data_IF_872540917247
#
_entry.id   IF_872540917247
#
_cell.length_a   1.000
_cell.length_b   1.000
_cell.length_c   1.000
_cell.angle_alpha   90.00
_cell.angle_beta   90.00
_cell.angle_gamma   90.00
#
_symmetry.space_group_name_H-M   'P 1'
#
loop_
_entity.id
_entity.type
_entity.pdbx_description
1 polymer ?
#
# COMPACT_ATOMS: atom_id res chain seq x y z
N UNK A 1 14.76 -7.88 -34.09
CA UNK A 1 13.92 -8.53 -34.79
C UNK A 1 12.91 -9.07 -35.04
N UNK A 2 11.66 -8.89 -34.79
CA UNK A 2 10.89 -9.55 -35.39
C UNK A 2 10.72 -10.40 -36.80
N UNK A 3 10.55 -11.70 -36.60
CA UNK A 3 10.29 -12.73 -38.04
C UNK A 3 9.56 -11.88 -39.11
N UNK A 4 9.75 -11.12 -39.90
CA UNK A 4 8.44 -10.94 -40.80
C UNK A 4 8.04 -12.25 -41.41
N UNK A 5 6.54 -12.64 -40.77
CA UNK A 5 5.90 -13.47 -41.40
C UNK A 5 5.48 -12.97 -43.37
N UNK A 6 6.63 -13.81 -44.14
CA UNK A 6 6.26 -14.13 -45.62
C UNK A 6 4.95 -13.48 -45.42
N UNK A 7 4.37 -12.31 -46.17
CA UNK A 7 2.55 -12.14 -46.60
C UNK A 7 2.55 -12.84 -47.62
N UNK A 8 3.15 -13.68 -48.41
CA UNK A 8 2.75 -14.38 -49.61
C UNK A 8 2.27 -15.71 -49.15
N UNK A 9 1.77 -16.16 -48.07
CA UNK A 9 1.31 -17.67 -47.66
C UNK A 9 0.21 -17.62 -47.15
N UNK A 10 0.17 -16.15 -45.88
CA UNK A 10 -1.52 -16.09 -45.03
C UNK A 10 -2.46 -15.49 -46.31
N UNK A 11 -2.18 -14.78 -47.30
CA UNK A 11 -3.07 -14.28 -48.17
C UNK A 11 -3.22 -15.02 -49.38
N UNK A 12 -2.75 -16.18 -49.74
CA UNK A 12 -2.81 -17.28 -50.46
C UNK A 12 -4.10 -18.13 -49.45
N UNK A 13 -3.45 -18.31 -48.39
CA UNK A 13 -4.92 -19.59 -47.75
C UNK A 13 -5.80 -18.00 -47.41
N UNK A 14 -5.95 -17.46 -47.28
CA UNK A 14 -7.47 -16.64 -47.08
C UNK A 14 -7.85 -16.13 -48.08
N UNK A 15 -7.74 -16.08 -49.45
CA UNK A 15 -8.43 -15.65 -50.77
C UNK A 15 -8.62 -17.26 -51.06
N UNK A 16 -7.73 -18.16 -50.64
CA UNK A 16 -8.51 -19.49 -50.87
C UNK A 16 -10.07 -19.92 -49.89
N UNK A 17 -9.49 -19.45 -48.82
CA UNK A 17 -11.26 -19.80 -47.90
C UNK A 17 -12.04 -19.06 -47.82
N UNK A 18 -12.02 -17.54 -48.48
CA UNK A 18 -12.78 -16.65 -49.17
C UNK A 18 -13.74 -17.25 -50.03
N UNK A 19 -13.16 -17.60 -50.85
CA UNK A 19 -13.39 -18.04 -51.98
C UNK A 19 -14.24 -19.29 -51.81
N UNK A 20 -13.93 -20.64 -51.16
CA UNK A 20 -15.22 -21.44 -50.78
C UNK A 20 -16.14 -20.95 -49.87
N UNK A 21 -15.84 -20.01 -48.44
CA UNK A 21 -17.30 -19.59 -48.14
C UNK A 21 -18.15 -18.48 -48.66
N UNK A 22 -17.56 -17.79 -50.04
CA UNK A 22 -18.77 -17.16 -50.48
C UNK A 22 -19.32 -18.33 -51.69
N UNK A 23 -18.73 -19.23 -51.66
CA UNK A 23 -19.49 -20.48 -52.27
C UNK A 23 -20.29 -21.67 -51.77
N UNK A 24 -20.25 -21.11 -50.64
CA UNK A 24 -21.05 -22.01 -49.49
C UNK A 24 -22.30 -20.90 -49.11
N UNK A 25 -21.72 -19.75 -48.89
CA UNK A 25 -22.82 -18.90 -48.76
C UNK A 25 -23.77 -18.92 -49.87
N UNK A 26 -23.74 -18.84 -51.34
CA UNK A 26 -24.43 -18.92 -52.52
C UNK A 26 -25.15 -19.99 -52.65
N UNK A 27 -24.36 -21.02 -52.14
CA UNK A 27 -25.41 -22.58 -52.38
C UNK A 27 -26.52 -22.56 -51.40
N UNK A 28 -26.11 -21.94 -49.95
CA UNK A 28 -27.50 -22.32 -49.10
C UNK A 28 -27.78 -20.94 -49.14
N UNK A 29 -27.41 -19.76 -49.83
CA UNK A 29 -28.83 -18.62 -50.47
C UNK A 29 -29.83 -19.37 -51.41
N UNK A 30 -28.72 -20.45 -52.13
CA UNK A 30 -30.15 -21.28 -53.19
C UNK A 30 -31.68 -21.74 -52.46
N UNK A 31 -31.49 -22.31 -51.82
CA UNK A 31 -32.20 -23.02 -51.27
C UNK A 31 -32.90 -22.31 -49.98
N UNK A 32 -34.18 -21.31 -50.04
CA UNK A 32 -34.93 -21.17 -49.39
C UNK A 32 -35.63 -21.93 -48.83
N UNK A 33 -36.16 -22.79 -48.73
CA UNK A 33 -36.64 -24.06 -48.54
C UNK A 33 -36.93 -25.19 -49.13
N UNK A 34 -36.50 -26.24 -48.07
CA UNK A 34 -36.06 -27.87 -48.69
C UNK A 34 -37.57 -28.51 -48.91
N UNK A 35 -37.29 -28.39 -50.28
CA UNK A 35 -39.07 -29.18 -50.49
C UNK A 35 -38.57 -30.58 -51.08
N UNK A 36 -37.44 -30.99 -51.12
CA UNK A 36 -37.59 -32.33 -51.75
C UNK A 36 -36.18 -33.25 -51.63
N UNK A 37 -35.70 -34.39 -51.71
CA UNK A 37 -34.66 -34.89 -51.42
C UNK A 37 -33.64 -34.58 -51.89
N UNK A 38 -33.58 -34.04 -52.82
CA UNK A 38 -32.49 -33.50 -53.62
C UNK A 38 -31.67 -32.05 -52.72
N UNK A 39 -32.77 -31.24 -52.69
CA UNK A 39 -32.60 -29.77 -51.91
C UNK A 39 -31.89 -30.21 -50.95
N UNK A 40 -32.39 -31.52 -49.72
CA UNK A 40 -31.56 -31.93 -48.79
C UNK A 40 -30.59 -32.15 -48.81
N UNK A 41 -30.18 -33.49 -49.82
CA UNK A 41 -28.71 -33.62 -50.06
C UNK A 41 -27.46 -32.77 -50.63
N UNK A 42 -28.04 -31.59 -51.23
CA UNK A 42 -27.36 -30.51 -51.76
C UNK A 42 -26.79 -29.79 -49.93
N UNK A 43 -28.00 -29.28 -49.36
CA UNK A 43 -27.74 -28.46 -48.07
C UNK A 43 -27.20 -29.41 -47.09
N UNK A 44 -27.33 -30.64 -46.66
CA UNK A 44 -26.67 -31.57 -46.17
C UNK A 44 -24.99 -31.90 -46.53
N UNK A 45 -24.48 -31.74 -48.01
CA UNK A 45 -23.34 -31.53 -48.45
C UNK A 45 -22.32 -30.19 -48.13
N UNK A 46 -23.32 -29.22 -48.09
CA UNK A 46 -22.46 -28.13 -47.79
C UNK A 46 -22.47 -27.91 -46.13
N UNK A 47 -23.12 -28.47 -45.71
CA UNK A 47 -22.75 -28.04 -44.00
C UNK A 47 -22.18 -29.35 -43.80
N UNK A 48 -21.95 -30.21 -44.28
CA UNK A 48 -20.54 -30.82 -44.09
C UNK A 48 -19.03 -30.23 -44.50
N UNK A 49 -19.37 -29.71 -46.03
CA UNK A 49 -17.82 -28.96 -46.23
C UNK A 49 -17.53 -27.36 -45.54
N UNK A 50 -18.71 -27.07 -44.64
CA UNK A 50 -18.31 -25.75 -43.87
C UNK A 50 -17.91 -26.38 -42.92
N UNK A 51 -18.77 -27.08 -42.13
CA UNK A 51 -18.06 -27.68 -41.05
C UNK A 51 -16.50 -27.91 -40.95
N UNK A 52 -15.72 -29.00 -42.73
CA UNK A 52 -14.80 -29.18 -42.25
C UNK A 52 -13.80 -27.82 -42.99
N UNK A 53 -14.43 -26.73 -43.44
CA UNK A 53 -13.87 -25.31 -43.43
C UNK A 53 -13.48 -24.63 -42.25
N UNK A 54 -14.26 -24.71 -41.25
CA UNK A 54 -14.27 -24.55 -39.80
C UNK A 54 -13.30 -24.94 -39.12
N UNK A 55 -12.94 -26.10 -39.30
CA UNK A 55 -11.99 -27.14 -39.33
C UNK A 55 -10.95 -26.53 -39.27
N UNK A 56 -10.52 -26.67 -40.52
CA UNK A 56 -9.57 -26.50 -41.51
C UNK A 56 -8.80 -24.73 -40.54
N UNK A 57 -9.41 -24.00 -40.91
CA UNK A 57 -9.23 -22.92 -40.29
C UNK A 57 -8.68 -22.74 -38.63
N UNK A 58 -9.62 -23.56 -38.41
CA UNK A 58 -9.23 -23.67 -36.54
C UNK A 58 -7.57 -24.12 -36.34
N UNK A 59 -7.39 -24.90 -37.63
CA UNK A 59 -6.07 -26.00 -37.30
C UNK A 59 -4.78 -24.61 -37.93
N UNK A 60 -5.08 -24.21 -39.41
CA UNK A 60 -4.28 -23.20 -39.61
C UNK A 60 -4.00 -21.87 -38.20
N UNK A 61 -4.82 -21.35 -38.16
CA UNK A 61 -4.71 -20.58 -36.13
C UNK A 61 -4.05 -20.36 -35.40
N UNK A 62 -4.34 -22.49 -35.23
CA UNK A 62 -3.33 -22.96 -34.15
C UNK A 62 -1.65 -22.91 -34.44
N UNK A 63 -1.84 -23.63 -35.68
CA UNK A 63 -0.37 -23.33 -36.35
C UNK A 63 0.23 -22.41 -36.09
N UNK A 64 -0.48 -20.92 -36.40
CA UNK A 64 0.96 -19.54 -36.36
C UNK A 64 0.85 -19.18 -34.80
N UNK A 65 -0.59 -19.66 -34.21
CA UNK A 65 -0.61 -19.28 -32.47
C UNK A 65 0.01 -19.84 -31.68
N UNK A 66 0.41 -21.35 -31.56
CA UNK A 66 1.23 -22.42 -30.90
C UNK A 66 2.60 -22.00 -30.68
N UNK A 67 3.08 -21.76 -32.04
CA UNK A 67 4.64 -21.27 -31.65
C UNK A 67 4.82 -19.76 -31.08
N UNK A 68 4.33 -19.27 -31.30
CA UNK A 68 4.22 -17.78 -30.60
C UNK A 68 3.59 -17.35 -28.88
N UNK A 69 3.12 -18.20 -28.77
CA UNK A 69 2.68 -18.83 -27.25
C UNK A 69 3.44 -19.56 -26.86
N UNK A 70 4.24 -20.41 -27.42
CA UNK A 70 5.57 -21.13 -26.40
C UNK A 70 6.78 -20.09 -26.77
N UNK A 71 7.13 -19.21 -27.48
CA UNK A 71 8.05 -17.75 -27.50
C UNK A 71 7.33 -17.23 -26.58
N UNK A 72 6.46 -16.44 -26.87
CA UNK A 72 5.94 -15.76 -25.08
C UNK A 72 6.02 -16.74 -23.65
N UNK A 73 5.85 -17.72 -23.56
CA UNK A 73 6.21 -18.64 -22.08
C UNK A 73 7.96 -18.94 -21.90
N UNK A 74 8.46 -18.98 -23.30
CA UNK A 74 10.07 -19.02 -22.96
C UNK A 74 10.44 -17.79 -22.22
N UNK A 75 9.64 -16.48 -23.17
CA UNK A 75 10.03 -15.01 -22.25
C UNK A 75 9.85 -14.61 -21.39
N UNK A 76 8.37 -14.79 -21.09
CA UNK A 76 8.06 -15.34 -19.16
C UNK A 76 9.10 -15.73 -18.20
N UNK A 77 9.42 -17.22 -18.56
CA UNK A 77 10.59 -17.81 -18.09
C UNK A 77 11.87 -17.22 -17.60
N UNK A 78 12.07 -16.50 -18.66
CA UNK A 78 14.01 -15.59 -18.92
C UNK A 78 13.62 -14.34 -17.74
N UNK A 79 11.88 -13.71 -18.56
CA UNK A 79 12.20 -12.77 -17.13
C UNK A 79 12.20 -13.33 -15.78
N UNK A 80 11.21 -14.49 -15.54
CA UNK A 80 11.16 -14.69 -13.97
C UNK A 80 12.90 -15.08 -13.50
N UNK A 81 13.51 -15.69 -14.40
CA UNK A 81 14.98 -16.03 -14.17
C UNK A 81 15.85 -14.92 -13.81
N UNK A 82 15.61 -13.74 -14.42
CA UNK A 82 16.72 -12.56 -14.23
C UNK A 82 15.60 -11.96 -12.84
N UNK A 83 14.55 -12.03 -13.09
CA UNK A 83 13.90 -10.84 -11.74
C UNK A 83 14.25 -11.33 -10.05
N UNK A 84 13.95 -12.73 -10.33
CA UNK A 84 14.11 -13.62 -8.74
C UNK A 84 15.03 -13.18 -7.98
N UNK A 85 16.38 -13.29 -8.54
CA UNK A 85 17.48 -12.99 -7.61
C UNK A 85 17.30 -11.44 -7.50
N UNK A 86 17.17 -10.71 -8.13
CA UNK A 86 17.21 -8.99 -7.89
C UNK A 86 15.83 -8.99 -6.68
N UNK A 87 14.88 -10.07 -7.00
CA UNK A 87 13.57 -9.67 -5.72
C UNK A 87 13.84 -10.27 -4.51
N UNK A 88 15.21 -11.36 -4.10
CA UNK A 88 15.85 -11.73 -3.37
C UNK A 88 16.66 -10.80 -2.61
N UNK A 89 17.34 -10.41 -3.86
CA UNK A 89 18.38 -9.41 -3.26
C UNK A 89 17.52 -8.36 -2.20
N UNK A 90 16.65 -7.89 -3.14
CA UNK A 90 15.86 -6.58 -2.28
C UNK A 90 15.47 -6.76 -1.22
N UNK A 91 14.70 -7.93 -1.15
CA UNK A 91 14.29 -8.56 0.38
C UNK A 91 15.24 -8.79 1.58
N UNK A 92 16.62 -9.41 0.97
CA UNK A 92 17.23 -9.32 2.11
C UNK A 92 17.98 -7.74 3.03
N UNK A 93 17.97 -6.98 1.84
CA UNK A 93 18.29 -5.88 2.10
C UNK A 93 17.43 -5.19 3.13
N UNK A 94 15.98 -5.28 2.82
CA UNK A 94 14.84 -4.90 3.71
C UNK A 94 14.92 -5.63 5.31
N UNK A 95 15.29 -6.63 4.93
CA UNK A 95 15.48 -7.36 6.18
C UNK A 95 16.34 -6.74 7.22
N UNK A 96 18.09 -6.01 6.49
CA UNK A 96 18.84 -5.71 7.39
C UNK A 96 18.77 -4.22 7.65
N UNK A 97 17.49 -3.59 6.95
CA UNK A 97 17.30 -2.20 6.98
C UNK A 97 15.97 -2.55 8.11
N UNK A 98 15.37 -3.32 8.55
CA UNK A 98 14.35 -3.72 9.55
C UNK A 98 14.91 -3.77 10.99
N UNK A 99 15.92 -4.69 10.94
CA UNK A 99 16.86 -4.78 11.89
C UNK A 99 17.90 -4.10 12.98
N UNK A 100 19.28 -2.65 11.28
CA UNK A 100 18.98 -1.78 12.19
C UNK A 100 18.07 -0.76 12.59
N UNK A 101 17.01 -0.80 12.28
CA UNK A 101 15.61 -0.19 12.57
C UNK A 101 15.24 -0.40 14.28
N UNK A 102 15.56 -1.74 14.54
CA UNK A 102 15.02 -2.15 15.53
C UNK A 102 16.04 -2.06 16.56
N UNK A 103 17.26 -2.22 16.43
CA UNK A 103 18.50 -2.03 16.71
C UNK A 103 18.40 -0.47 17.53
N UNK A 104 18.19 0.49 16.21
CA UNK A 104 18.44 2.03 17.00
C UNK A 104 17.22 2.39 17.83
N UNK A 105 16.19 1.83 17.76
CA UNK A 105 14.91 1.90 18.98
C UNK A 105 15.19 1.37 19.63
N UNK A 106 15.85 0.73 19.90
CA UNK A 106 16.04 -0.32 21.36
C UNK A 106 17.25 0.29 22.47
N UNK A 107 18.48 0.74 21.54
CA UNK A 107 19.10 1.64 21.57
C UNK A 107 18.58 3.07 22.61
N UNK A 108 17.67 4.14 21.73
CA UNK A 108 17.01 4.77 22.11
C UNK A 108 16.26 4.46 23.50
N UNK A 109 15.60 3.32 23.34
CA UNK A 109 14.82 3.14 24.77
C UNK A 109 15.64 2.69 25.71
N UNK A 110 16.95 1.97 25.43
CA UNK A 110 17.58 1.76 26.94
C UNK A 110 18.34 3.05 27.10
N UNK A 111 18.36 4.10 26.67
CA UNK A 111 19.21 5.32 26.80
C UNK A 111 17.87 6.01 27.66
N UNK A 112 17.15 5.64 27.44
CA UNK A 112 15.34 6.88 27.99
C UNK A 112 15.16 5.87 29.50
N UNK A 113 14.99 4.63 29.52
CA UNK A 113 15.21 3.84 30.70
C UNK A 113 16.13 4.20 31.68
N UNK A 114 17.26 4.23 31.12
CA UNK A 114 18.62 4.76 32.05
C UNK A 114 18.17 6.00 32.63
N UNK A 115 18.27 7.29 31.77
CA UNK A 115 17.82 8.58 31.99
C UNK A 115 16.42 8.34 33.33
N UNK A 116 15.72 7.65 32.74
CA UNK A 116 14.11 7.43 33.78
C UNK A 116 14.51 6.80 35.12
N UNK A 117 15.23 5.94 35.11
CA UNK A 117 16.03 5.35 36.35
C UNK A 117 16.98 6.38 37.43
N UNK A 118 17.80 6.67 36.99
CA UNK A 118 18.79 8.08 37.39
C UNK A 118 17.84 9.31 38.18
N UNK A 119 16.88 9.48 37.72
CA UNK A 119 15.92 10.70 37.96
C UNK A 119 15.07 9.93 38.75
N UNK A 120 14.66 8.88 38.77
CA UNK A 120 13.71 8.13 40.08
C UNK A 120 14.89 8.17 41.32
N UNK A 121 16.14 7.43 41.12
CA UNK A 121 17.16 7.60 41.98
C UNK A 121 17.71 8.89 43.15
N UNK A 122 17.36 9.94 42.33
CA UNK A 122 17.33 11.34 42.56
C UNK A 122 16.11 11.44 43.31
N UNK A 123 15.48 11.38 42.55
CA UNK A 123 14.08 11.46 43.51
C UNK A 123 13.55 11.01 44.83
N UNK A 124 14.02 9.79 44.83
CA UNK A 124 14.39 9.01 45.77
C UNK A 124 14.92 9.27 47.09
N UNK A 125 16.08 9.98 46.61
CA UNK A 125 17.62 10.38 47.62
C UNK A 125 17.17 11.74 48.46
N UNK A 126 17.10 12.97 47.17
CA UNK A 126 16.18 14.05 47.62
C UNK A 126 14.87 13.78 48.65
N UNK A 127 14.23 12.82 47.93
CA UNK A 127 12.84 12.93 49.11
C UNK A 127 13.17 12.09 50.91
N UNK A 128 14.27 10.69 50.45
CA UNK A 128 14.65 10.32 51.87
C UNK A 128 15.93 11.51 52.87
N UNK A 129 16.38 12.48 51.54
CA UNK A 129 17.51 13.20 52.41
C UNK A 129 16.51 14.85 53.19
N UNK A 130 15.24 15.28 52.33
CA UNK A 130 14.21 15.84 52.74
C UNK A 130 13.64 15.24 53.99
N UNK A 131 13.68 13.78 54.44
CA UNK A 131 12.96 13.11 55.46
C UNK A 131 13.83 13.16 56.81
N UNK A 132 15.27 12.71 56.81
CA UNK A 132 16.05 12.98 57.34
C UNK A 132 15.82 14.86 58.19
N UNK A 133 15.84 15.63 57.45
CA UNK A 133 16.14 16.87 57.17
C UNK A 133 15.08 17.69 58.42
N UNK A 134 13.91 17.09 57.82
CA UNK A 134 12.89 17.23 58.90
C UNK A 134 12.44 16.95 60.00
N UNK A 135 13.16 15.36 60.26
CA UNK A 135 12.97 14.36 61.12
C UNK A 135 14.53 15.20 62.48
N UNK A 136 15.39 15.47 61.74
CA UNK A 136 16.65 16.32 62.42
C UNK A 136 15.94 17.75 62.92
N UNK A 137 15.57 18.86 62.12
CA UNK A 137 14.30 19.42 62.41
C UNK A 137 13.39 19.35 63.66
N UNK A 138 12.70 18.21 63.15
CA UNK A 138 11.90 18.10 64.78
C UNK A 138 12.92 17.80 65.70
N UNK A 139 13.63 17.03 65.64
CA UNK A 139 14.26 17.08 67.11
C UNK A 139 14.99 17.99 67.56
N UNK A 140 14.99 19.25 66.59
CA UNK A 140 15.61 20.75 67.06
C UNK A 140 14.67 21.31 67.54
N UNK A 141 13.23 21.25 66.97
CA UNK A 141 11.99 21.88 67.64
C UNK A 141 11.52 21.55 68.44
N UNK A 142 11.72 20.04 69.00
CA UNK A 142 11.09 19.57 70.50
C UNK A 142 12.08 20.21 71.28
N UNK A 143 13.20 20.78 71.52
CA UNK A 143 13.95 21.51 72.07
C UNK A 143 13.91 23.23 72.17
N UNK A 144 13.31 23.59 71.00
CA UNK A 144 13.17 24.83 71.23
C UNK A 144 11.33 24.96 70.27
N UNK A 145 10.77 25.50 71.20
CA UNK A 145 9.21 25.35 71.08
C UNK A 145 8.29 24.74 70.89
N UNK A 146 7.37 25.13 72.08
CA UNK A 146 6.24 26.11 72.70
C UNK A 146 6.43 27.15 71.67
N UNK A 147 5.16 27.13 70.68
CA UNK A 147 4.47 27.65 70.02
C UNK A 147 4.15 27.87 68.70
N UNK A 148 2.95 27.47 68.16
CA UNK A 148 1.73 28.09 66.98
C UNK A 148 1.84 26.63 66.07
N UNK A 149 1.16 26.52 65.12
CA UNK A 149 -0.38 26.55 64.76
C UNK A 149 -0.53 25.99 63.80
N UNK A 150 -1.61 25.08 63.17
CA UNK A 150 -2.10 24.59 62.08
C UNK A 150 -1.82 25.06 60.91
N UNK A 151 -0.91 25.02 59.76
CA UNK A 151 -0.50 25.18 59.21
C UNK A 151 -0.81 25.33 57.68
N UNK A 152 -2.32 25.94 57.37
CA UNK A 152 -2.90 26.27 56.41
C UNK A 152 -2.46 26.51 55.10
N UNK A 153 -1.54 25.64 54.17
CA UNK A 153 -1.21 25.94 52.84
C UNK A 153 -1.79 26.70 51.78
N UNK A 154 -1.65 28.02 51.85
CA UNK A 154 -2.13 28.23 50.53
C UNK A 154 -1.40 27.98 48.60
N UNK A 155 -2.49 27.23 48.55
CA UNK A 155 -2.12 27.27 46.50
C UNK A 155 -2.88 28.35 45.85
N UNK A 156 -2.05 28.29 45.32
CA UNK A 156 -2.37 29.40 44.26
C UNK A 156 -3.23 28.47 43.20
N UNK A 157 -4.59 28.62 42.71
CA UNK A 157 -5.08 28.41 41.58
C UNK A 157 -5.81 30.01 40.84
N UNK A 158 -5.86 29.37 39.59
CA UNK A 158 -6.08 30.75 38.78
C UNK A 158 -6.66 29.91 37.62
N UNK A 159 -7.59 31.26 37.49
CA UNK A 159 -8.75 30.78 36.71
C UNK A 159 -8.39 32.39 35.29
N UNK A 160 -8.83 31.63 33.90
CA UNK A 160 -8.57 32.56 33.18
C UNK A 160 -9.58 33.39 32.77
N UNK A 161 -9.52 34.40 32.59
CA UNK A 161 -10.71 35.34 32.26
C UNK A 161 -10.41 36.19 30.89
N UNK A 162 -9.26 36.36 30.38
CA UNK A 162 -9.28 36.46 28.75
C UNK A 162 -8.34 35.94 28.35
N UNK A 163 -8.51 34.77 27.12
CA UNK A 163 -7.27 34.20 26.69
C UNK A 163 -6.25 35.22 25.65
N UNK A 164 -6.90 36.06 25.42
CA UNK A 164 -6.02 37.24 24.46
C UNK A 164 -4.73 37.47 24.99
N UNK A 165 -5.63 38.07 26.70
CA UNK A 165 -3.91 38.72 27.54
C UNK A 165 -3.37 37.97 27.89
N UNK A 166 -3.38 36.25 27.73
CA UNK A 166 -1.92 35.26 28.18
C UNK A 166 -0.86 35.32 27.34
N UNK A 167 0.15 35.43 27.88
CA UNK A 167 1.13 35.46 27.15
C UNK A 167 1.35 33.90 26.61
N UNK A 168 1.85 34.03 24.97
CA UNK A 168 2.27 33.42 23.82
C UNK A 168 2.86 31.84 24.73
N UNK A 169 4.25 32.51 25.47
CA UNK A 169 5.10 31.28 26.26
C UNK A 169 3.64 30.20 26.71
N UNK A 170 2.69 30.68 27.69
CA UNK A 170 1.82 29.48 28.60
C UNK A 170 0.62 29.14 27.68
N UNK A 171 0.59 29.41 26.02
CA UNK A 171 -0.35 29.00 25.11
C UNK A 171 0.16 27.37 24.62
N UNK A 172 -0.36 26.61 24.77
CA UNK A 172 -0.08 25.39 24.06
C UNK A 172 -1.18 25.12 23.10
N UNK A 173 -0.73 24.95 21.79
CA UNK A 173 -1.91 24.42 20.91
C UNK A 173 -1.77 23.02 20.75
N UNK A 174 -3.41 22.85 20.79
CA UNK A 174 -3.89 21.32 20.73
C UNK A 174 -4.05 20.99 19.56
N UNK A 175 -3.28 20.06 19.18
CA UNK A 175 -2.85 19.68 17.98
C UNK A 175 -3.65 18.31 17.16
N UNK A 176 -4.67 17.54 18.33
CA UNK A 176 -5.63 17.27 17.83
C UNK A 176 -7.11 18.02 17.01
N UNK A 177 -7.20 18.74 18.20
CA UNK A 177 -8.38 19.54 17.18
C UNK A 177 -7.82 20.27 16.11
N UNK A 178 -6.95 20.71 15.44
CA UNK A 178 -6.27 21.32 14.25
C UNK A 178 -6.56 20.28 13.56
N UNK A 179 -6.12 19.14 13.75
CA UNK A 179 -6.32 17.72 12.72
C UNK A 179 -7.17 17.10 12.65
N UNK A 180 -8.29 17.15 13.50
CA UNK A 180 -9.79 17.19 13.12
C UNK A 180 -10.41 18.28 12.31
N UNK A 181 -10.13 19.74 12.50
CA UNK A 181 -10.42 20.53 11.72
C UNK A 181 -10.22 20.26 10.48
N UNK A 182 -8.65 20.03 10.34
CA UNK A 182 -8.07 19.01 8.62
C UNK A 182 -9.10 18.32 8.18
N UNK A 183 -8.86 17.21 8.84
CA UNK A 183 -9.87 16.31 8.34
C UNK A 183 -11.18 15.96 7.83
N UNK A 184 -11.97 17.86 8.87
CA UNK A 184 -13.46 17.78 8.31
C UNK A 184 -12.99 18.52 7.25
N UNK A 185 -12.38 19.36 6.78
CA UNK A 185 -12.21 20.11 5.29
C UNK A 185 -11.72 21.34 5.06
N UNK A 186 -11.47 21.92 6.17
CA UNK A 186 -11.02 23.20 6.92
C UNK A 186 -9.69 23.68 6.47
N UNK A 187 -9.20 24.03 5.36
CA UNK A 187 -8.01 24.22 4.17
C UNK A 187 -7.40 26.03 4.80
N UNK A 188 -7.99 26.75 5.25
CA UNK A 188 -7.81 28.04 6.26
C UNK A 188 -7.76 28.43 7.49
N UNK A 189 -6.66 27.97 7.84
CA UNK A 189 -6.92 28.32 9.62
C UNK A 189 -6.06 29.69 10.02
N UNK A 190 -6.11 30.64 9.99
CA UNK A 190 -5.71 31.63 10.46
C UNK A 190 -4.62 31.74 11.39
N UNK A 191 -3.05 31.99 11.05
CA UNK A 191 -2.12 31.30 11.77
C UNK A 191 -1.26 30.26 11.57
N UNK A 192 -2.53 29.49 10.73
CA UNK A 192 -1.82 27.54 10.65
C UNK A 192 -1.41 27.90 9.03
N UNK A 193 -0.38 27.68 8.56
CA UNK A 193 0.25 27.03 7.03
C UNK A 193 -0.24 25.20 6.81
N UNK A 194 -0.81 24.92 6.52
CA UNK A 194 -1.42 23.30 6.18
C UNK A 194 -0.60 23.58 4.47
N UNK A 195 0.19 22.10 4.69
CA UNK A 195 0.78 22.05 3.21
C UNK A 195 0.62 20.34 3.53
N UNK A 196 0.84 19.99 2.16
CA UNK A 196 0.81 18.13 1.80
C UNK A 196 2.34 18.29 1.45
N UNK A 197 2.87 16.85 1.70
CA UNK A 197 4.34 16.52 1.56
C UNK A 197 3.83 14.67 1.28
N UNK A 198 4.28 14.69 -0.29
CA UNK A 198 3.95 13.25 -1.00
C UNK A 198 5.07 12.54 -0.18
N UNK A 199 4.57 11.19 0.60
CA UNK A 199 4.96 10.54 0.97
C UNK A 199 4.90 9.01 0.33
N UNK A 200 5.80 8.55 -0.40
CA UNK A 200 5.62 7.33 -0.79
C UNK A 200 5.69 6.33 -0.04
N UNK A 201 4.54 5.57 0.23
CA UNK A 201 4.47 4.23 0.90
C UNK A 201 4.10 2.78 -0.25
N UNK A 202 5.57 2.17 0.00
CA UNK A 202 5.60 1.23 -0.72
C UNK A 202 4.86 -0.10 -0.43
N UNK A 203 3.79 -0.45 -0.70
CA UNK A 203 3.15 -1.94 -0.14
C UNK A 203 3.37 -3.50 -1.04
#
# INVERSE_FOLDING_TARGET
MLPKLKPSVVTRFEREVHGKINHLIHIMSMVEVVNDESDKAVVASAIREAKQLIKQIGAARKAITTPLQEEVKRWVAKEKELVEPIETAIRQADTLIQQYNERVVAQRQAVLHKIAEEERIRLQNDSNAEQIQLESDLKRQVAMAQHSTDGVRKVWTFAVEDLALVPREYLVLDTQKVREAIRNGERHISGIRIYQQHRTVYR
#
